data_IF_740536473305
#
_entry.id   IF_740536473305
#
_cell.length_a   1.000
_cell.length_b   1.000
_cell.length_c   1.000
_cell.angle_alpha   90.00
_cell.angle_beta   90.00
_cell.angle_gamma   90.00
#
_symmetry.space_group_name_H-M   'P 1'
#
loop_
_entity.id
_entity.type
_entity.pdbx_description
1 polymer ?
#
# COMPACT_ATOMS: atom_id res chain seq x y z
N UNK A 1 34.76 -28.13 15.34
CA UNK A 1 35.96 -28.89 14.24
C UNK A 1 35.59 -29.27 13.17
N UNK A 2 35.36 -28.69 12.02
CA UNK A 2 35.44 -28.55 10.35
C UNK A 2 35.65 -28.03 9.74
N UNK A 3 37.04 -27.42 10.14
CA UNK A 3 37.99 -26.17 9.19
C UNK A 3 37.90 -26.39 7.67
N UNK A 4 37.43 -25.67 6.84
CA UNK A 4 37.30 -25.61 4.96
C UNK A 4 38.78 -25.40 5.00
N UNK A 5 39.62 -26.08 4.35
CA UNK A 5 40.65 -25.86 3.74
C UNK A 5 40.32 -25.96 2.31
N UNK A 6 40.13 -25.13 1.27
CA UNK A 6 40.61 -25.13 -0.54
C UNK A 6 41.06 -23.89 -0.63
N UNK A 7 42.49 -23.96 -1.02
CA UNK A 7 43.20 -23.08 -1.44
C UNK A 7 43.36 -22.78 -3.02
N UNK A 8 43.72 -21.63 -3.19
CA UNK A 8 43.89 -20.39 -4.49
C UNK A 8 44.18 -21.88 -5.70
N UNK A 9 43.70 -20.89 -6.23
CA UNK A 9 44.37 -21.17 -8.04
C UNK A 9 43.82 -19.84 -8.68
N UNK A 10 45.04 -19.12 -8.23
CA UNK A 10 45.30 -17.88 -9.39
C UNK A 10 45.98 -18.72 -11.04
N UNK A 11 45.77 -18.23 -12.00
CA UNK A 11 46.18 -18.07 -13.42
C UNK A 11 45.65 -17.28 -14.58
N UNK A 12 46.10 -16.38 -14.99
CA UNK A 12 46.33 -16.01 -16.23
C UNK A 12 45.95 -16.43 -17.67
N UNK A 13 44.94 -16.01 -18.30
CA UNK A 13 45.19 -16.78 -20.20
C UNK A 13 44.25 -16.13 -20.88
N UNK A 14 44.71 -14.78 -21.60
CA UNK A 14 44.44 -14.28 -23.43
C UNK A 14 42.56 -15.02 -24.04
N UNK A 15 42.38 -13.50 -24.22
CA UNK A 15 41.70 -13.31 -25.74
C UNK A 15 40.71 -14.51 -26.28
N UNK A 16 39.80 -13.70 -26.85
CA UNK A 16 38.59 -14.02 -27.40
C UNK A 16 37.79 -15.12 -27.29
N UNK A 17 36.28 -14.74 -26.56
CA UNK A 17 34.75 -15.69 -26.68
C UNK A 17 33.76 -14.08 -26.89
N UNK A 18 33.04 -14.66 -28.08
CA UNK A 18 32.35 -13.47 -28.31
C UNK A 18 31.02 -14.17 -28.07
N UNK A 19 30.35 -13.58 -27.69
CA UNK A 19 28.27 -13.51 -27.56
C UNK A 19 28.48 -14.32 -26.28
N UNK A 20 27.64 -13.35 -24.96
CA UNK A 20 26.66 -13.86 -24.17
C UNK A 20 26.17 -12.55 -24.02
N UNK A 21 25.40 -12.22 -24.89
CA UNK A 21 24.05 -11.38 -24.48
C UNK A 21 23.12 -12.51 -24.08
N UNK A 22 23.72 -12.58 -22.33
CA UNK A 22 22.49 -13.40 -22.11
C UNK A 22 22.14 -12.53 -20.25
N UNK A 23 20.52 -12.06 -20.71
CA UNK A 23 19.66 -12.10 -19.88
C UNK A 23 19.78 -11.33 -18.88
N UNK A 24 19.13 -10.46 -19.27
CA UNK A 24 18.46 -9.27 -18.17
C UNK A 24 18.64 -9.33 -17.29
N UNK A 25 19.22 -7.31 -17.09
CA UNK A 25 18.87 -6.70 -16.21
C UNK A 25 17.61 -6.97 -15.47
N UNK A 26 17.17 -7.86 -14.72
CA UNK A 26 15.68 -7.93 -14.31
C UNK A 26 16.07 -6.80 -13.33
N UNK A 27 14.96 -5.29 -13.66
CA UNK A 27 14.28 -4.42 -13.07
C UNK A 27 14.33 -5.08 -11.61
N UNK A 28 15.49 -4.98 -11.14
CA UNK A 28 15.50 -4.80 -9.65
C UNK A 28 15.15 -3.16 -9.56
N UNK A 29 13.82 -2.34 -10.12
CA UNK A 29 13.02 -1.86 -9.30
C UNK A 29 12.70 -2.62 -8.06
N UNK A 30 13.93 -2.15 -6.97
CA UNK A 30 13.61 -2.10 -5.89
C UNK A 30 12.63 -1.14 -5.65
N UNK A 31 11.40 -1.39 -5.96
CA UNK A 31 10.12 -0.53 -5.97
C UNK A 31 10.43 -0.22 -3.98
N UNK A 32 10.99 0.58 -3.34
CA UNK A 32 11.06 0.88 -1.64
C UNK A 32 9.60 2.09 -2.20
N UNK A 33 8.69 1.34 -2.32
CA UNK A 33 7.57 1.75 -2.00
C UNK A 33 7.52 2.01 -0.47
N UNK A 34 7.28 3.08 0.05
CA UNK A 34 6.50 3.31 1.06
C UNK A 34 4.99 2.30 1.30
N UNK A 35 5.60 1.36 2.40
CA UNK A 35 4.41 0.45 2.19
C UNK A 35 2.93 1.02 3.05
N UNK A 36 2.21 1.46 2.52
CA UNK A 36 1.12 2.13 3.19
C UNK A 36 0.25 1.04 3.78
N UNK A 37 0.45 1.03 4.73
CA UNK A 37 -0.49 -0.44 5.52
C UNK A 37 -1.45 0.34 6.94
N UNK A 38 -2.69 0.27 6.42
CA UNK A 38 -3.75 0.92 7.15
C UNK A 38 -4.69 -0.76 7.92
N UNK A 39 -5.06 -0.18 9.39
CA UNK A 39 -5.72 -1.17 9.84
C UNK A 39 -7.44 -0.55 9.38
N UNK A 40 -8.21 -1.38 9.46
CA UNK A 40 -9.84 -1.29 8.95
C UNK A 40 -10.53 -2.02 9.60
N UNK A 41 -11.77 -1.55 10.30
CA UNK A 41 -12.77 -2.17 10.73
C UNK A 41 -13.84 -1.80 10.32
N UNK A 42 -14.77 -3.29 10.05
CA UNK A 42 -15.95 -3.36 8.81
C UNK A 42 -17.32 -2.53 9.73
N UNK A 43 -18.00 -1.43 9.11
CA UNK A 43 -18.74 -0.95 9.97
C UNK A 43 -20.16 -1.72 9.53
N UNK A 44 -21.04 -1.63 11.05
CA UNK A 44 -22.36 -1.96 10.64
C UNK A 44 -23.35 -1.54 10.48
N UNK A 45 -23.14 -0.13 11.29
CA UNK A 45 -24.11 0.96 11.28
C UNK A 45 -23.96 2.06 10.04
N UNK A 46 -24.74 2.04 9.46
CA UNK A 46 -25.15 2.90 8.41
C UNK A 46 -25.57 4.56 8.18
N UNK A 47 -26.06 5.38 7.82
CA UNK A 47 -26.45 6.48 7.53
C UNK A 47 -25.75 7.88 8.39
N UNK A 48 -26.41 8.78 8.04
CA UNK A 48 -26.03 10.20 7.89
C UNK A 48 -25.40 10.49 10.12
N UNK A 49 -25.96 9.94 10.79
CA UNK A 49 -25.45 10.23 11.96
C UNK A 49 -24.69 9.61 12.55
N UNK A 50 -24.71 7.69 12.58
CA UNK A 50 -23.59 7.22 12.81
C UNK A 50 -22.13 7.83 11.89
N UNK A 51 -22.24 8.12 10.88
CA UNK A 51 -21.35 8.71 10.40
C UNK A 51 -20.54 9.94 10.91
N UNK A 52 -21.58 10.83 11.62
CA UNK A 52 -21.45 11.99 11.57
C UNK A 52 -20.41 12.26 13.45
N UNK A 53 -21.30 10.58 14.18
CA UNK A 53 -20.56 10.17 15.14
C UNK A 53 -19.10 9.68 15.15
N UNK A 54 -18.83 9.24 14.14
CA UNK A 54 -17.43 8.41 13.87
C UNK A 54 -16.41 9.77 13.46
N UNK A 55 -16.84 11.10 12.80
CA UNK A 55 -16.39 11.86 12.56
C UNK A 55 -15.86 12.75 13.90
N UNK A 56 -16.61 12.51 14.61
CA UNK A 56 -16.48 12.99 16.46
C UNK A 56 -15.34 12.30 16.85
N UNK A 57 -15.74 11.34 16.83
CA UNK A 57 -14.13 10.44 17.39
C UNK A 57 -12.70 9.82 16.41
N UNK A 58 -12.76 10.69 15.47
CA UNK A 58 -11.59 10.63 15.02
C UNK A 58 -11.32 9.69 13.82
N UNK A 59 -12.68 9.13 13.73
CA UNK A 59 -12.54 8.12 12.68
C UNK A 59 -13.07 8.60 11.26
N UNK A 60 -12.64 7.89 9.98
CA UNK A 60 -13.15 8.38 8.86
C UNK A 60 -13.66 7.29 8.17
N UNK A 61 -15.20 7.59 7.50
CA UNK A 61 -16.17 6.80 6.84
C UNK A 61 -15.34 6.00 5.69
N UNK A 62 -14.93 5.30 5.31
CA UNK A 62 -14.53 5.02 3.84
C UNK A 62 -15.40 3.30 2.97
N UNK A 63 -15.33 3.62 2.19
CA UNK A 63 -15.89 2.72 0.99
C UNK A 63 -14.75 1.99 -0.01
N UNK A 64 -14.65 0.33 0.15
CA UNK A 64 -13.61 -0.50 -0.76
C UNK A 64 -14.87 -0.78 -1.49
N UNK A 65 -14.54 -0.60 -2.88
CA UNK A 65 -15.50 -1.41 -4.20
C UNK A 65 -14.42 -1.76 -4.84
N UNK A 66 -14.81 -2.69 -6.09
CA UNK A 66 -14.34 -3.28 -7.48
C UNK A 66 -14.12 -4.29 -7.68
N UNK A 67 -13.54 -4.81 -9.04
CA UNK A 67 -13.84 -6.07 -8.98
C UNK A 67 -15.10 -6.61 -8.75
N UNK A 68 -15.39 -7.65 -8.98
CA UNK A 68 -16.48 -8.75 -9.06
C UNK A 68 -17.06 -8.67 -7.35
N UNK A 69 -16.72 -8.36 -6.52
CA UNK A 69 -16.68 -8.37 -5.00
C UNK A 69 -17.92 -7.34 -4.78
N UNK A 70 -18.54 -7.66 -3.75
CA UNK A 70 -19.87 -6.36 -3.22
C UNK A 70 -18.78 -5.43 -2.59
N UNK A 71 -19.24 -4.19 -2.32
CA UNK A 71 -18.60 -3.00 -1.84
C UNK A 71 -18.76 -3.16 -0.25
N UNK A 72 -17.51 -3.07 0.34
CA UNK A 72 -17.29 -2.62 1.77
C UNK A 72 -17.33 -1.41 2.49
N UNK A 73 -18.09 -1.72 3.17
CA UNK A 73 -18.34 -0.11 4.27
C UNK A 73 -16.96 0.15 5.76
N UNK A 74 -16.06 0.33 5.87
CA UNK A 74 -14.77 0.47 6.48
C UNK A 74 -14.98 1.70 7.47
N UNK A 75 -14.10 1.50 8.52
CA UNK A 75 -13.96 2.81 9.60
C UNK A 75 -12.06 2.83 9.25
N UNK A 76 -11.45 3.91 9.32
CA UNK A 76 -10.10 4.52 9.37
C UNK A 76 -9.78 5.39 10.25
N UNK A 77 -8.41 5.20 10.76
CA UNK A 77 -8.04 6.15 11.68
C UNK A 77 -8.24 7.61 10.84
N UNK A 78 -8.30 8.76 11.12
CA UNK A 78 -8.49 10.00 10.61
C UNK A 78 -6.79 10.21 10.76
N UNK A 79 -6.13 10.05 11.71
CA UNK A 79 -4.71 10.64 12.21
C UNK A 79 -3.78 9.88 10.72
N UNK A 80 -3.95 9.00 11.01
CA UNK A 80 -3.16 7.68 9.55
C UNK A 80 -3.20 8.12 8.45
N UNK A 81 -4.58 8.24 7.94
CA UNK A 81 -4.75 8.81 6.93
C UNK A 81 -4.42 10.05 6.38
N UNK A 82 -4.31 11.01 7.89
CA UNK A 82 -4.28 12.85 7.63
C UNK A 82 -2.94 12.73 7.29
N UNK A 83 -2.38 11.84 7.51
CA UNK A 83 -0.79 11.76 7.81
C UNK A 83 0.09 11.13 6.62
N UNK A 84 -0.99 10.34 5.81
CA UNK A 84 -0.43 9.44 4.43
C UNK A 84 -0.53 10.24 3.39
N UNK A 85 -1.90 11.44 3.94
CA UNK A 85 -1.96 12.29 2.40
C UNK A 85 -1.35 13.33 1.87
N UNK A 86 -0.33 13.17 3.04
CA UNK A 86 0.81 14.73 2.46
C UNK A 86 1.66 14.01 1.46
N UNK A 87 2.41 12.89 1.67
CA UNK A 87 2.78 12.05 0.69
C UNK A 87 2.18 12.09 -0.96
N UNK A 88 2.90 12.58 -2.14
CA UNK A 88 2.10 12.32 -3.55
C UNK A 88 2.02 10.64 -3.42
N UNK A 89 2.76 9.67 -3.26
CA UNK A 89 2.75 8.80 -3.42
C UNK A 89 1.58 7.97 -3.05
N UNK A 90 0.93 8.80 -2.07
CA UNK A 90 -0.40 7.64 -1.82
C UNK A 90 -1.29 7.40 -2.22
N UNK A 91 -1.35 8.93 -3.43
CA UNK A 91 -2.54 8.74 -4.63
C UNK A 91 -1.94 7.81 -5.91
N UNK A 92 -0.80 7.61 -5.88
CA UNK A 92 -0.63 6.51 -6.54
C UNK A 92 0.12 5.43 -6.83
N UNK A 93 0.33 5.35 -5.66
CA UNK A 93 0.53 3.54 -4.95
C UNK A 93 -0.40 2.85 -4.91
N UNK A 94 -0.16 1.35 -4.68
CA UNK A 94 -1.00 0.53 -4.14
C UNK A 94 -0.89 0.48 -3.01
N UNK A 95 -2.07 0.56 -1.76
CA UNK A 95 -2.08 0.78 -0.55
C UNK A 95 -2.84 -0.78 0.12
N UNK A 96 -2.09 -1.13 1.27
CA UNK A 96 -2.50 -2.47 2.23
C UNK A 96 -3.57 -1.97 3.07
N UNK A 97 -4.94 -2.71 3.00
CA UNK A 97 -5.52 -2.40 3.82
C UNK A 97 -6.24 -3.75 4.73
N UNK A 98 -5.84 -3.88 6.14
CA UNK A 98 -6.14 -4.94 6.64
C UNK A 98 -7.55 -4.85 7.12
N UNK A 99 -8.38 -5.71 6.83
CA UNK A 99 -9.80 -5.68 6.97
C UNK A 99 -10.05 -6.84 7.71
N UNK A 100 -10.37 -7.14 8.85
CA UNK A 100 -10.53 -8.20 10.01
C UNK A 100 -9.50 -9.74 9.39
N UNK A 101 -8.52 -8.82 9.66
CA UNK A 101 -7.36 -9.85 9.03
C UNK A 101 -7.13 -10.01 7.77
N UNK A 102 -7.85 -9.77 7.07
CA UNK A 102 -7.31 -9.97 5.14
C UNK A 102 -6.80 -8.70 4.92
N UNK A 103 -5.73 -8.78 4.09
CA UNK A 103 -5.10 -7.93 3.47
C UNK A 103 -5.56 -7.72 1.97
N UNK A 104 -5.84 -6.48 1.52
CA UNK A 104 -6.53 -6.26 0.63
C UNK A 104 -5.87 -5.02 -0.10
N UNK A 105 -5.40 -5.34 -1.37
CA UNK A 105 -4.95 -4.15 -2.28
C UNK A 105 -5.97 -3.26 -2.92
N UNK A 106 -5.71 -2.22 -2.51
CA UNK A 106 -6.67 -1.22 -2.82
C UNK A 106 -5.74 0.49 -3.38
N UNK A 107 -6.64 1.21 -4.50
CA UNK A 107 -5.83 2.20 -4.58
C UNK A 107 -6.75 3.65 -4.69
N UNK A 108 -6.26 4.68 -4.08
CA UNK A 108 -7.14 5.47 -3.54
C UNK A 108 -8.33 6.53 -5.31
N UNK A 109 -9.34 5.98 -4.85
CA UNK A 109 -10.15 6.93 -6.11
C UNK A 109 -10.88 7.80 -6.05
N UNK A 110 -10.88 8.35 -4.70
CA UNK A 110 -11.76 10.10 -4.44
C UNK A 110 -11.62 10.41 -3.13
N UNK A 111 -11.14 11.36 -2.88
CA UNK A 111 -10.97 11.94 -1.49
C UNK A 111 -12.31 13.23 -1.21
N UNK A 112 -12.35 13.06 0.00
CA UNK A 112 -13.21 14.32 0.44
C UNK A 112 -12.75 14.78 1.26
N UNK A 113 -12.78 16.45 1.31
CA UNK A 113 -11.54 17.16 2.16
C UNK A 113 -13.16 17.99 2.85
N UNK A 114 -12.62 18.46 3.67
CA UNK A 114 -14.03 19.40 4.64
C UNK A 114 -13.33 20.75 4.26
N UNK A 115 -14.29 21.65 3.65
CA UNK A 115 -14.20 23.12 2.59
C UNK A 115 -13.00 23.92 3.46
N UNK A 116 -12.66 23.83 4.69
CA UNK A 116 -12.31 25.18 5.58
C UNK A 116 -11.39 24.82 6.33
N UNK A 117 -11.46 23.16 7.08
CA UNK A 117 -10.61 22.42 8.17
C UNK A 117 -9.91 21.39 7.52
N UNK A 118 -8.61 21.28 7.89
CA UNK A 118 -7.82 19.83 7.36
C UNK A 118 -7.88 18.83 8.01
N UNK A 119 -9.12 18.32 7.45
CA UNK A 119 -9.81 17.46 7.76
C UNK A 119 -10.29 16.65 7.13
N UNK A 120 -10.06 15.16 6.61
CA UNK A 120 -11.00 14.36 5.48
C UNK A 120 -12.14 13.73 6.26
N UNK A 121 -13.43 13.83 5.11
CA UNK A 121 -15.01 13.52 5.62
C UNK A 121 -14.88 12.26 5.38
N UNK A 122 -14.89 11.65 3.62
CA UNK A 122 -15.03 10.34 3.07
C UNK A 122 -13.25 9.99 2.51
N UNK A 123 -13.29 8.52 2.24
CA UNK A 123 -12.35 8.37 1.29
C UNK A 123 -13.30 7.23 0.48
N UNK A 124 -13.02 6.84 -1.01
CA UNK A 124 -13.28 5.91 -1.79
C UNK A 124 -12.06 5.46 -1.95
N UNK A 125 -11.94 4.17 -2.11
CA UNK A 125 -11.19 3.28 -2.43
C UNK A 125 -11.43 1.92 -3.52
N UNK A 126 -10.43 1.90 -4.18
CA UNK A 126 -11.31 0.99 -5.54
C UNK A 126 -9.79 -0.05 -5.75
N UNK A 127 -10.30 -1.60 -5.49
CA UNK A 127 -9.66 -2.69 -5.60
C UNK A 127 -8.63 -2.52 -6.87
N UNK A 128 -7.34 -3.36 -6.91
CA UNK A 128 -6.70 -3.06 -8.08
C UNK A 128 -6.87 -4.44 -8.46
#
# INVERSE_FOLDING_TARGET
>A
MHHLKVQALSKICGNRWVACDFLILIFTKENITMAFKFNAEVRTAQGKGASRRLRHNGQIPAIVYGGSEAPVSIILNHDEVNNAQAHDAFYSDVITLVIDGKEVAVKVQAMQRHPFKPKLVHVDFKRV
#
